data_IF_090815942282
#
_entry.id   IF_090815942282
#
_cell.length_a   1.000
_cell.length_b   1.000
_cell.length_c   1.000
_cell.angle_alpha   90.00
_cell.angle_beta   90.00
_cell.angle_gamma   90.00
#
_symmetry.space_group_name_H-M   'P 1'
#
loop_
_entity.id
_entity.type
_entity.pdbx_description
1 polymer ?
#
# COMPACT_ATOMS: atom_id res chain seq x y z
N UNK A 1 -10.82 37.84 -17.82
CA UNK A 1 -10.40 37.45 -16.88
C UNK A 1 -11.30 36.22 -16.61
N UNK A 2 -10.89 34.87 -17.03
CA UNK A 2 -11.25 33.89 -17.70
C UNK A 2 -10.73 32.72 -16.24
N UNK A 3 -11.63 32.72 -15.32
CA UNK A 3 -11.40 31.37 -14.78
C UNK A 3 -11.24 30.06 -15.44
N UNK A 4 -9.91 29.71 -15.32
CA UNK A 4 -9.93 28.07 -15.76
C UNK A 4 -10.46 27.47 -15.15
N UNK A 5 -11.74 26.24 -15.26
CA UNK A 5 -12.61 25.58 -14.63
C UNK A 5 -11.38 24.22 -13.96
N UNK A 6 -10.78 24.21 -12.82
CA UNK A 6 -9.70 23.00 -12.29
C UNK A 6 -10.91 22.08 -11.85
N UNK A 7 -11.25 21.22 -13.09
CA UNK A 7 -12.37 19.27 -13.04
C UNK A 7 -11.74 19.02 -11.65
N UNK A 8 -12.39 18.91 -10.46
CA UNK A 8 -12.55 18.62 -9.24
C UNK A 8 -12.77 17.04 -9.66
N UNK A 9 -12.02 16.25 -10.31
CA UNK A 9 -11.47 14.83 -10.37
C UNK A 9 -12.51 14.39 -8.72
N UNK A 10 -13.83 13.74 -9.05
CA UNK A 10 -14.68 13.04 -7.80
C UNK A 10 -13.92 12.16 -7.44
N UNK A 11 -13.02 11.69 -6.60
CA UNK A 11 -12.20 10.85 -5.81
C UNK A 11 -13.53 9.77 -5.48
N UNK A 12 -13.61 8.79 -6.23
CA UNK A 12 -14.83 7.61 -6.15
C UNK A 12 -14.28 6.76 -4.25
N UNK A 13 -14.95 6.65 -3.15
CA UNK A 13 -14.22 5.40 -2.55
C UNK A 13 -14.68 4.39 -3.16
N UNK A 14 -13.71 3.46 -2.92
CA UNK A 14 -14.24 1.85 -3.70
C UNK A 14 -13.40 1.09 -2.21
N UNK A 15 -13.74 -0.54 -2.02
CA UNK A 15 -13.64 -1.42 -1.07
C UNK A 15 -12.52 -2.41 -1.79
N UNK A 16 -11.51 -3.02 -1.19
CA UNK A 16 -11.01 -4.05 -1.70
C UNK A 16 -11.83 -5.25 -1.39
N UNK A 17 -11.27 -6.48 -2.47
CA UNK A 17 -12.22 -7.88 -2.25
C UNK A 17 -11.58 -8.28 -0.82
N UNK A 18 -12.21 -9.22 -0.95
CA UNK A 18 -11.75 -10.31 0.42
C UNK A 18 -10.45 -11.22 0.51
N UNK A 19 -9.40 -11.33 1.54
CA UNK A 19 -8.64 -11.85 1.09
C UNK A 19 -8.70 -12.85 0.83
N UNK A 20 -7.82 -13.47 -0.40
CA UNK A 20 -7.98 -15.33 -1.02
C UNK A 20 -6.74 -15.85 -0.14
N UNK A 21 -6.68 -16.24 1.10
CA UNK A 21 -5.99 -17.25 1.62
C UNK A 21 -4.72 -18.09 0.78
N UNK A 22 -3.91 -18.31 1.39
CA UNK A 22 -3.16 -19.14 0.06
C UNK A 22 -2.74 -18.67 -1.37
N UNK A 23 -2.62 -17.68 -1.31
CA UNK A 23 -2.45 -17.04 -3.06
C UNK A 23 -0.89 -16.75 -2.78
N UNK A 24 -0.15 -16.65 -4.29
CA UNK A 24 0.99 -16.45 -4.06
C UNK A 24 1.49 -14.99 -4.30
N UNK A 25 2.34 -14.26 -3.69
CA UNK A 25 2.82 -13.08 -4.11
C UNK A 25 3.38 -12.84 -5.53
N UNK A 26 2.83 -12.20 -6.44
CA UNK A 26 3.29 -11.77 -8.12
C UNK A 26 4.92 -11.43 -7.46
N UNK A 27 6.15 -11.51 -8.23
CA UNK A 27 7.42 -11.30 -8.52
C UNK A 27 7.21 -9.53 -8.49
N UNK A 28 8.10 -8.98 -8.23
CA UNK A 28 8.80 -7.59 -9.10
C UNK A 28 9.94 -7.43 -9.09
N UNK A 29 10.58 -5.77 -9.92
CA UNK A 29 11.71 -5.26 -9.75
C UNK A 29 11.58 -3.84 -9.73
N UNK A 30 11.09 -3.37 -8.71
CA UNK A 30 10.91 -1.63 -9.45
C UNK A 30 12.05 -0.78 -8.41
N UNK A 31 11.84 0.45 -9.37
CA UNK A 31 13.18 1.03 -8.57
C UNK A 31 12.42 1.84 -7.26
N UNK A 32 13.34 2.06 -6.23
CA UNK A 32 12.96 2.95 -4.60
C UNK A 32 13.61 4.27 -4.77
N UNK A 33 12.98 5.05 -4.09
CA UNK A 33 13.48 5.99 -3.70
C UNK A 33 14.62 6.84 -3.33
N UNK A 34 15.50 5.54 -2.58
CA UNK A 34 16.88 5.31 -2.60
C UNK A 34 17.74 5.46 -3.77
N UNK A 35 16.78 4.86 -4.66
CA UNK A 35 17.77 4.96 -6.15
C UNK A 35 18.30 3.46 -5.89
N UNK A 36 17.69 2.59 -5.82
CA UNK A 36 18.50 1.31 -5.67
C UNK A 36 16.98 0.38 -5.83
N UNK A 37 17.41 -0.84 -6.87
CA UNK A 37 16.29 -1.21 -7.68
C UNK A 37 15.76 -3.05 -6.28
N UNK A 38 14.66 -2.93 -6.19
CA UNK A 38 14.53 -4.11 -5.31
C UNK A 38 13.22 -4.63 -6.06
N UNK A 39 13.82 -6.23 -5.47
CA UNK A 39 12.80 -7.14 -5.63
C UNK A 39 12.17 -7.73 -4.32
N UNK A 40 10.95 -8.37 -4.74
CA UNK A 40 9.97 -9.08 -3.54
C UNK A 40 11.15 -10.08 -3.29
N UNK A 41 11.73 -10.87 -3.63
CA UNK A 41 12.89 -11.22 -2.69
C UNK A 41 13.88 -10.57 -1.75
N UNK A 42 14.53 -9.39 -2.13
CA UNK A 42 15.15 -8.29 -1.08
C UNK A 42 14.32 -8.15 -0.16
N UNK A 43 13.02 -7.46 -0.58
CA UNK A 43 11.81 -7.22 0.56
C UNK A 43 11.79 -7.99 1.74
N UNK A 44 11.62 -9.65 1.65
CA UNK A 44 10.66 -10.31 2.01
C UNK A 44 11.86 -10.59 3.55
N UNK A 45 10.95 -10.85 4.36
CA UNK A 45 11.48 -10.83 6.00
C UNK A 45 11.46 -12.43 5.85
N UNK A 46 11.98 -13.13 7.44
CA UNK A 46 12.19 -14.48 7.51
C UNK A 46 10.97 -15.04 7.90
N UNK A 47 9.89 -13.95 8.76
CA UNK A 47 8.43 -14.23 9.00
C UNK A 47 7.17 -13.91 8.12
N UNK A 48 7.66 -13.79 7.02
CA UNK A 48 7.05 -12.77 5.54
C UNK A 48 7.10 -11.66 5.37
N UNK A 49 6.46 -11.12 4.70
CA UNK A 49 6.04 -9.65 4.04
C UNK A 49 4.63 -8.87 4.14
N UNK A 50 4.71 -7.50 4.28
CA UNK A 50 3.76 -6.76 4.13
C UNK A 50 4.35 -6.16 2.79
N UNK A 51 3.04 -5.91 1.89
CA UNK A 51 3.12 -5.47 0.49
C UNK A 51 1.89 -4.20 0.88
N UNK A 52 2.40 -3.24 0.78
CA UNK A 52 1.29 -1.60 0.65
C UNK A 52 1.15 -0.99 -0.60
N UNK A 53 0.00 -0.87 -1.50
CA UNK A 53 -0.15 -0.18 -2.57
C UNK A 53 -0.78 1.29 -1.70
N UNK A 54 0.12 2.35 -1.94
CA UNK A 54 -0.17 3.68 -1.40
C UNK A 54 0.25 4.81 -2.71
N UNK A 55 -0.06 5.85 -1.95
CA UNK A 55 -0.12 7.03 -2.98
C UNK A 55 0.24 8.45 -1.85
N UNK A 56 0.78 8.96 -2.41
CA UNK A 56 1.31 10.18 -1.76
C UNK A 56 0.19 11.09 -1.24
N UNK A 57 -1.03 11.54 -2.48
CA UNK A 57 -1.61 12.40 -1.89
C UNK A 57 -3.01 11.79 -1.81
N UNK A 58 -3.31 10.64 -1.51
CA UNK A 58 -4.37 9.71 -0.71
C UNK A 58 -5.01 10.79 0.70
N UNK A 59 -6.00 10.92 0.72
CA UNK A 59 -6.31 11.00 2.44
C UNK A 59 -6.55 10.32 3.07
N UNK A 60 -6.88 9.14 2.44
CA UNK A 60 -6.98 7.75 3.19
C UNK A 60 -5.22 7.53 4.11
N UNK A 61 -4.18 7.42 3.06
CA UNK A 61 -3.02 6.94 3.01
C UNK A 61 -3.17 8.18 4.20
N UNK A 62 -2.63 9.55 3.70
CA UNK A 62 -2.11 10.44 5.08
C UNK A 62 -2.57 10.67 6.29
N UNK A 63 -3.78 9.99 6.30
CA UNK A 63 -4.61 9.93 7.66
C UNK A 63 -3.82 8.38 8.71
N UNK A 64 -3.29 7.75 7.81
CA UNK A 64 -2.47 6.94 8.73
C UNK A 64 -1.01 6.55 8.41
N UNK A 65 -0.49 7.44 8.01
CA UNK A 65 0.84 7.22 7.96
C UNK A 65 1.83 7.60 8.70
N UNK A 66 1.55 8.49 9.59
CA UNK A 66 2.29 8.74 11.29
C UNK A 66 2.00 7.36 11.97
N UNK A 67 1.15 6.98 11.79
CA UNK A 67 1.12 5.38 12.50
C UNK A 67 1.81 4.49 12.28
N UNK A 68 1.24 4.13 10.70
CA UNK A 68 1.92 3.24 10.22
C UNK A 68 3.00 3.02 9.82
N UNK A 69 4.24 4.12 9.91
CA UNK A 69 5.54 4.39 10.16
C UNK A 69 5.48 3.19 10.94
N UNK A 70 4.97 4.15 12.45
CA UNK A 70 5.55 3.61 13.65
C UNK A 70 5.34 1.81 13.90
N UNK A 71 4.18 1.14 13.05
CA UNK A 71 4.39 0.02 13.68
C UNK A 71 4.60 -0.74 12.82
N UNK A 72 5.25 -0.29 11.14
CA UNK A 72 5.76 -1.28 10.32
C UNK A 72 7.14 -1.57 11.16
N UNK A 73 7.73 -0.20 11.81
CA UNK A 73 8.90 -0.43 12.40
C UNK A 73 9.22 -1.33 13.22
N UNK A 74 8.06 -1.47 14.21
CA UNK A 74 7.67 -2.68 15.02
C UNK A 74 8.13 -4.00 14.52
N UNK A 75 7.00 -4.37 13.21
CA UNK A 75 6.62 -5.38 12.62
C UNK A 75 8.45 -5.82 12.06
N UNK A 76 8.91 -5.07 11.16
CA UNK A 76 10.14 -4.94 10.78
C UNK A 76 11.45 -5.82 12.18
N UNK A 77 11.04 -5.94 13.23
CA UNK A 77 11.77 -6.32 14.34
C UNK A 77 11.10 -7.77 14.78
N UNK A 78 10.05 -7.88 14.51
CA UNK A 78 9.45 -9.75 14.33
C UNK A 78 9.80 -10.54 13.07
N UNK A 79 10.60 -9.83 12.32
CA UNK A 79 11.04 -10.47 10.98
C UNK A 79 9.86 -10.54 9.89
N UNK A 80 9.17 -9.28 10.02
CA UNK A 80 8.01 -9.04 8.67
C UNK A 80 8.82 -8.22 7.81
N UNK A 81 9.06 -8.12 6.37
CA UNK A 81 9.39 -7.64 5.67
C UNK A 81 8.61 -6.91 5.58
N UNK A 82 9.09 -5.66 5.17
CA UNK A 82 7.53 -4.34 4.71
C UNK A 82 8.18 -3.43 3.28
N UNK A 83 7.03 -3.41 2.16
CA UNK A 83 7.30 -2.48 1.23
C UNK A 83 6.43 -2.11 0.97
N UNK A 84 6.33 -0.35 0.30
CA UNK A 84 5.48 0.23 -0.42
C UNK A 84 5.68 0.43 -1.44
N UNK A 85 4.72 0.10 -2.39
CA UNK A 85 4.65 0.48 -3.90
C UNK A 85 3.55 1.90 -4.24
N UNK A 86 4.18 2.62 -5.59
CA UNK A 86 3.21 3.75 -5.83
C UNK A 86 2.82 3.59 -7.07
N UNK A 87 1.57 2.97 -7.66
CA UNK A 87 1.43 2.85 -8.73
C UNK A 87 0.41 3.99 -9.17
N UNK A 88 0.81 4.99 -8.93
CA UNK A 88 -0.21 6.30 -9.54
C UNK A 88 0.56 6.52 -10.50
N UNK A 89 -0.35 6.83 -11.63
CA UNK A 89 0.04 7.56 -12.70
C UNK A 89 0.56 8.90 -12.64
N UNK A 90 1.77 9.31 -13.00
CA UNK A 90 1.79 10.31 -12.31
C UNK A 90 2.07 11.57 -13.78
N UNK A 91 1.70 11.45 -14.56
CA UNK A 91 0.97 12.68 -15.48
C UNK A 91 -0.24 12.70 -15.28
N UNK A 92 -1.22 12.13 -14.73
CA UNK A 92 -2.42 12.53 -14.17
C UNK A 92 -2.41 13.05 -12.71
N UNK A 93 -1.52 12.40 -11.95
CA UNK A 93 -1.38 13.34 -10.19
C UNK A 93 -0.01 13.46 -9.89
N UNK A 94 0.33 14.83 -10.45
CA UNK A 94 1.47 15.23 -10.29
C UNK A 94 2.33 14.97 -8.63
N UNK A 95 1.60 15.18 -7.78
CA UNK A 95 1.21 14.91 -6.39
C UNK A 95 2.28 13.75 -6.33
N UNK A 96 2.05 12.17 -7.31
CA UNK A 96 2.42 10.94 -7.18
C UNK A 96 3.93 11.02 -7.55
N UNK A 97 4.38 11.95 -8.12
CA UNK A 97 5.65 11.88 -8.55
C UNK A 97 7.07 11.29 -8.14
N UNK A 98 8.09 11.12 -8.55
CA UNK A 98 9.04 10.11 -8.15
C UNK A 98 9.80 11.23 -7.03
N UNK A 99 9.65 12.50 -7.14
CA UNK A 99 10.59 13.37 -6.09
C UNK A 99 9.48 13.90 -5.24
N UNK A 100 8.45 13.81 -5.27
CA UNK A 100 7.36 14.04 -3.71
C UNK A 100 7.57 12.65 -3.26
N UNK A 101 7.69 11.76 -4.01
CA UNK A 101 7.74 9.97 -3.53
C UNK A 101 8.92 10.33 -2.03
N UNK A 102 10.01 10.53 -2.90
CA UNK A 102 11.23 11.07 -2.04
C UNK A 102 11.30 11.95 -0.63
N UNK A 103 10.46 13.13 -1.15
CA UNK A 103 10.14 14.16 0.02
C UNK A 103 9.32 13.14 0.89
N UNK A 104 8.07 12.63 0.68
CA UNK A 104 6.89 12.06 1.80
C UNK A 104 8.02 10.90 2.72
N UNK A 105 8.71 10.38 1.64
CA UNK A 105 9.56 9.51 2.59
C UNK A 105 10.53 9.64 3.47
N UNK A 106 11.15 10.92 3.40
CA UNK A 106 12.17 11.59 4.25
C UNK A 106 11.10 12.27 5.37
N UNK A 107 9.88 12.82 5.13
CA UNK A 107 9.08 13.78 6.20
C UNK A 107 8.19 13.10 7.54
N UNK A 108 7.70 11.53 6.96
CA UNK A 108 7.49 10.57 7.72
C UNK A 108 8.66 9.79 8.31
N UNK A 109 10.17 9.43 7.72
CA UNK A 109 10.99 8.84 8.26
C UNK A 109 10.46 7.14 7.48
N UNK A 110 10.50 6.95 6.49
CA UNK A 110 10.12 5.23 6.14
C UNK A 110 11.59 4.84 6.15
N UNK A 111 10.78 3.53 7.30
CA UNK A 111 12.18 2.30 7.51
C UNK A 111 12.07 1.26 6.61
N UNK A 112 11.39 1.73 5.79
CA UNK A 112 11.17 0.99 4.71
C UNK A 112 11.25 0.88 3.13
N UNK A 113 11.66 0.19 2.28
CA UNK A 113 11.59 0.59 0.71
C UNK A 113 10.07 1.19 0.42
N UNK A 114 10.11 2.27 -0.45
CA UNK A 114 9.07 2.71 -1.15
C UNK A 114 9.20 3.20 -2.92
N UNK A 115 8.62 2.28 -3.55
CA UNK A 115 8.78 1.81 -4.61
C UNK A 115 7.54 2.12 -5.64
N UNK A 116 8.69 2.59 -7.27
CA UNK A 116 7.67 3.32 -8.07
C UNK A 116 6.81 2.12 -9.10
N UNK A 117 5.57 1.72 -8.90
CA UNK A 117 5.45 1.20 -10.55
C UNK A 117 4.64 1.98 -11.99
N UNK A 118 5.79 2.65 -12.15
CA UNK A 118 4.86 3.46 -13.33
C UNK A 118 4.03 2.81 -14.11
N UNK A 119 4.35 1.64 -14.59
CA UNK A 119 3.51 0.96 -15.59
C UNK A 119 2.03 0.37 -15.10
N UNK A 120 2.03 0.53 -13.65
CA UNK A 120 1.07 0.23 -13.17
C UNK A 120 0.53 -1.58 -13.04
N UNK A 121 1.57 -2.11 -13.36
CA UNK A 121 1.46 -3.37 -13.86
C UNK A 121 1.33 -4.16 -12.73
N UNK A 122 2.43 -3.77 -11.58
CA UNK A 122 2.38 -4.40 -10.02
C UNK A 122 1.45 -4.83 -9.41
N UNK A 123 0.52 -3.20 -9.59
CA UNK A 123 -0.67 -3.31 -8.93
C UNK A 123 -1.76 -3.72 -9.95
N UNK A 124 -1.54 -3.83 -11.04
CA UNK A 124 -2.53 -5.25 -11.85
C UNK A 124 -2.33 -6.55 -11.49
N UNK A 125 -1.56 -6.86 -11.07
CA UNK A 125 -0.74 -7.99 -10.94
C UNK A 125 -1.45 -8.72 -9.73
N UNK A 126 -1.80 -7.64 -8.89
CA UNK A 126 -1.84 -8.00 -7.26
C UNK A 126 -3.46 -7.61 -7.49
N UNK A 127 -4.41 -7.09 -8.24
CA UNK A 127 -5.30 -6.74 -8.38
C UNK A 127 -5.62 -5.94 -6.96
N UNK A 128 -5.08 -4.69 -6.90
CA UNK A 128 -5.27 -3.88 -6.27
C UNK A 128 -6.51 -2.60 -6.58
N UNK A 129 -7.22 -2.23 -6.26
CA UNK A 129 -8.72 -1.37 -6.66
C UNK A 129 -8.05 -0.18 -5.54
N UNK A 130 -7.77 0.00 -4.89
CA UNK A 130 -7.53 1.75 -4.11
C UNK A 130 -6.26 1.91 -3.47
N UNK A 131 -6.28 2.77 -2.93
CA UNK A 131 -4.91 3.09 -1.98
C UNK A 131 -5.98 3.62 -0.79
N UNK A 132 -5.10 2.79 0.13
CA UNK A 132 -4.09 1.91 0.80
C UNK A 132 -4.74 0.58 0.38
N UNK A 133 -4.17 -0.19 -0.13
CA UNK A 133 -4.31 -1.43 0.05
C UNK A 133 -3.42 -2.68 0.39
N UNK A 134 -3.33 -3.32 1.39
CA UNK A 134 -2.72 -4.19 2.32
C UNK A 134 -2.70 -5.60 2.05
N UNK A 135 -1.37 -6.12 1.63
CA UNK A 135 -1.61 -7.70 1.50
C UNK A 135 -0.56 -8.20 2.37
N UNK A 136 -0.44 -9.12 3.47
CA UNK A 136 0.06 -9.60 4.19
C UNK A 136 0.41 -11.19 4.18
N UNK A 137 1.85 -11.63 3.79
CA UNK A 137 2.32 -12.65 3.19
C UNK A 137 2.98 -13.45 4.55
N UNK A 138 3.20 -14.94 4.79
CA UNK A 138 3.57 -15.37 5.57
C UNK A 138 4.70 -16.15 4.95
N UNK A 139 5.75 -16.43 5.76
CA UNK A 139 6.94 -17.18 5.67
C UNK A 139 6.63 -18.42 4.32
N UNK A 140 5.99 -18.91 4.36
CA UNK A 140 5.58 -20.10 3.02
C UNK A 140 5.09 -19.62 1.82
N UNK A 141 5.07 -17.61 1.68
CA UNK A 141 4.78 -16.60 1.06
C UNK A 141 3.06 -17.26 0.33
N UNK A 142 2.85 -17.32 1.56
CA UNK A 142 1.03 -17.44 1.18
C UNK A 142 0.41 -16.40 1.57
N UNK A 143 -0.80 -15.30 0.87
CA UNK A 143 -1.36 -14.54 1.71
C UNK A 143 -2.05 -14.78 2.39
N UNK A 144 -2.89 -14.64 3.63
CA UNK A 144 -3.01 -14.44 5.13
C UNK A 144 -3.39 -12.93 5.32
N UNK A 145 -3.25 -12.50 4.94
CA UNK A 145 -4.11 -11.00 5.35
C UNK A 145 -4.16 -9.92 3.95
N UNK A 146 -5.72 -9.61 3.84
CA UNK A 146 -6.01 -8.45 2.69
C UNK A 146 -7.24 -8.17 3.61
N UNK A 147 -6.53 -6.86 3.96
CA UNK A 147 -7.99 -5.68 5.02
C UNK A 147 -7.45 -4.32 5.24
N UNK A 148 -8.53 -3.90 5.82
CA UNK A 148 -8.15 -2.29 6.35
C UNK A 148 -6.85 -2.30 7.32
N UNK A 149 -6.14 -0.92 7.32
CA UNK A 149 -5.67 -0.50 8.55
C UNK A 149 -5.89 -0.16 9.57
N UNK A 150 -7.00 0.31 10.20
CA UNK A 150 -8.16 0.04 11.20
C UNK A 150 -9.49 0.69 10.69
N UNK A 151 -10.07 1.07 11.73
CA UNK A 151 -11.68 1.78 11.51
C UNK A 151 -11.85 3.09 10.90
N UNK A 152 -10.58 3.69 11.05
CA UNK A 152 -11.01 5.06 11.16
C UNK A 152 -11.25 5.68 9.51
N UNK A 153 -11.07 4.97 8.47
CA UNK A 153 -11.32 5.66 7.06
C UNK A 153 -10.01 6.88 6.77
N UNK A 154 -10.61 7.90 6.21
CA UNK A 154 -9.91 8.97 5.95
C UNK A 154 -9.55 9.55 7.40
N UNK A 155 -9.99 9.50 8.68
CA UNK A 155 -10.49 10.37 9.81
C UNK A 155 -8.77 10.45 10.64
N UNK A 156 -8.06 10.94 10.72
CA UNK A 156 -6.70 11.41 11.60
C UNK A 156 -7.11 10.91 12.99
N UNK A 157 -6.14 10.13 13.89
CA UNK A 157 -6.93 9.48 15.03
C UNK A 157 -5.81 9.03 15.81
N UNK A 158 -5.76 10.02 17.18
CA UNK A 158 -4.76 9.64 18.55
C UNK A 158 -5.33 8.38 18.74
N UNK A 159 -5.57 7.42 18.38
CA UNK A 159 -6.36 6.12 19.20
C UNK A 159 -5.09 5.22 19.07
N UNK A 160 -4.65 5.10 20.44
CA UNK A 160 -3.22 4.53 20.63
C UNK A 160 -3.05 2.88 20.76
N UNK A 161 -4.76 2.11 20.74
CA UNK A 161 -4.92 1.06 20.49
C UNK A 161 -4.31 0.89 18.89
N UNK A 162 -3.26 -0.68 18.80
CA UNK A 162 -3.17 -0.82 18.06
C UNK A 162 -3.84 -1.22 16.31
N UNK A 163 -3.57 -1.10 15.38
CA UNK A 163 -3.97 -1.04 14.04
C UNK A 163 -4.51 -2.64 13.85
N UNK A 164 -5.63 -2.91 13.28
CA UNK A 164 -6.08 -4.15 12.44
C UNK A 164 -5.07 -4.64 11.49
N UNK A 165 -4.38 -4.18 10.57
CA UNK A 165 -3.56 -5.00 10.18
C UNK A 165 -2.20 -5.18 11.07
N UNK A 166 -1.81 -4.18 11.51
CA UNK A 166 -0.69 -4.41 13.52
C UNK A 166 -0.59 -6.17 13.55
N UNK A 167 -2.01 -6.19 14.03
CA UNK A 167 -2.13 -7.18 14.88
C UNK A 167 -2.38 -9.02 14.49
N UNK A 168 -2.86 -8.31 12.67
CA UNK A 168 -3.21 -9.24 11.79
C UNK A 168 -1.46 -9.52 11.74
N UNK A 169 -0.39 -8.60 11.21
CA UNK A 169 0.92 -9.55 10.49
C UNK A 169 1.69 -9.73 11.95
N UNK A 170 1.21 -9.15 12.96
CA UNK A 170 1.85 -10.09 14.39
C UNK A 170 1.39 -11.13 14.86
N UNK A 171 0.32 -11.46 14.67
CA UNK A 171 -0.55 -13.17 14.28
C UNK A 171 0.71 -13.76 13.05
N UNK A 172 0.65 -13.43 12.16
CA UNK A 172 1.00 -13.92 11.07
C UNK A 172 2.92 -14.41 10.93
N UNK A 173 3.44 -13.10 11.70
CA UNK A 173 4.79 -13.49 12.52
C UNK A 173 4.74 -14.61 13.54
N UNK A 174 4.02 -15.13 14.26
CA UNK A 174 4.27 -16.16 15.52
C UNK A 174 3.44 -17.11 14.91
N UNK A 175 2.96 -17.14 14.02
CA UNK A 175 1.86 -18.49 13.66
C UNK A 175 1.36 -18.62 12.33
N UNK A 176 2.13 -18.14 11.37
CA UNK A 176 2.17 -18.56 10.13
C UNK A 176 0.70 -17.95 9.28
N UNK A 177 -0.32 -18.41 10.43
CA UNK A 177 -1.47 -17.96 9.70
C UNK A 177 -2.64 -16.45 10.32
N UNK A 178 -3.05 -16.05 9.24
CA UNK A 178 -3.74 -14.77 9.29
C UNK A 178 -5.25 -14.47 10.58
N UNK A 179 -5.74 -13.62 10.63
CA UNK A 179 -7.07 -13.80 11.09
C UNK A 179 -8.21 -13.99 10.27
N UNK A 180 -9.49 -15.33 10.66
CA UNK A 180 -9.92 -15.89 9.70
C UNK A 180 -10.91 -14.48 9.27
N UNK A 181 -11.47 -13.81 9.92
CA UNK A 181 -12.52 -12.29 9.59
C UNK A 181 -11.88 -11.36 9.98
N UNK A 182 -11.62 -10.94 8.25
CA UNK A 182 -10.79 -9.30 7.80
C UNK A 182 -12.22 -8.16 7.37
N UNK A 183 -11.96 -7.27 7.77
CA UNK A 183 -12.77 -5.88 6.99
C UNK A 183 -11.83 -5.92 5.94
N UNK A 184 -12.81 -5.64 4.74
CA UNK A 184 -12.11 -4.60 3.59
C UNK A 184 -11.27 -3.52 3.67
N UNK A 185 -10.28 -3.20 2.70
CA UNK A 185 -10.17 -1.69 3.10
C UNK A 185 -10.52 -1.10 2.47
N UNK A 186 -10.36 0.70 2.74
CA UNK A 186 -11.50 1.73 1.66
C UNK A 186 -10.92 2.50 1.61
N UNK A 187 -10.46 2.75 0.23
CA UNK A 187 -9.83 4.40 -0.01
C UNK A 187 -10.11 4.91 -1.51
N UNK A 188 -9.22 5.41 -1.81
CA UNK A 188 -9.80 6.72 -2.60
C UNK A 188 -9.32 5.81 -4.46
N UNK A 189 -10.19 5.93 -5.39
CA UNK A 189 -10.08 5.28 -6.63
C UNK A 189 -8.59 6.19 -7.76
N UNK A 190 -7.82 5.92 -6.62
CA UNK A 190 -6.31 7.06 -7.21
C UNK A 190 -5.13 5.85 -8.36
N UNK A 191 -5.97 4.69 -7.96
CA UNK A 191 -5.49 3.72 -8.96
C UNK A 191 -6.74 3.40 -10.25
N UNK A 192 -6.74 4.49 -10.95
CA UNK A 192 -7.56 4.55 -12.40
C UNK A 192 -6.66 3.84 -13.24
N UNK A 193 -6.76 2.42 -13.82
CA UNK A 193 -6.26 1.75 -14.27
C UNK A 193 -6.76 2.11 -15.80
N UNK A 194 -5.76 3.42 -16.49
CA UNK A 194 -6.31 3.75 -18.08
C UNK A 194 -6.67 2.33 -18.85
N UNK A 195 -8.03 2.10 -19.04
CA UNK A 195 -7.48 0.93 -20.02
C UNK A 195 -7.76 2.19 -21.27
N UNK A 196 -6.58 1.39 -22.34
CA UNK A 196 -6.61 2.00 -23.50
C UNK A 196 -8.12 1.99 -23.82
N UNK A 197 -8.34 3.05 -24.26
CA UNK A 197 -10.21 3.47 -25.16
C UNK A 197 -9.80 2.71 -26.36
N UNK A 198 -11.15 1.63 -26.28
CA UNK A 198 -10.97 1.08 -27.96
C UNK A 198 -11.30 2.16 -28.54
N UNK A 199 -10.27 3.12 -29.32
CA UNK A 199 -10.72 3.88 -30.34
C UNK A 199 -8.80 3.59 -30.80
N UNK A 200 -9.07 2.81 -31.91
CA UNK A 200 -8.73 2.81 -33.45
C UNK A 200 -8.50 1.46 -34.02
#
# INVERSE_FOLDING_TARGET
>A
MTKEGYSIIQMVELSTPVCEFGQKPHDFTLKGVDGKDWSLEKCYGSKGILIMFICNHCPYVLAILDKLVVETDVLQTKGIGVVAINPNDNPSYPDDSFENMIIISKKYGFGFPYLIDEAQQIAKNYGAVCTPDFYGYNSSRELQYRGRFDDRGSQKSNNPNQSDLFKAMFQISRTGQGPKNQISSIGCSCLLYTSPSPRD
#
